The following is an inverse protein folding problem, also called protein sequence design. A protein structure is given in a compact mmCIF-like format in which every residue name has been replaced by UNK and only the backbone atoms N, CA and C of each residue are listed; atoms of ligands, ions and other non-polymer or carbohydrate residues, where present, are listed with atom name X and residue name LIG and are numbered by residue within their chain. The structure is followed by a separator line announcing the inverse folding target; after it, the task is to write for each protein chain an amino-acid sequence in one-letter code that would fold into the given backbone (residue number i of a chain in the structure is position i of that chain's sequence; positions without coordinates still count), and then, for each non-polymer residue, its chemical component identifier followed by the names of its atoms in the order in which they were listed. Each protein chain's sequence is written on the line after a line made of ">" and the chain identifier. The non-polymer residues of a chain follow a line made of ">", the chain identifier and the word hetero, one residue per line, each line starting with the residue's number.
data_IF_181423921234
#
_entry.id   IF_181423921234
#
_cell.length_a   1.000
_cell.length_b   1.000
_cell.length_c   1.000
_cell.angle_alpha   90.00
_cell.angle_beta   90.00
_cell.angle_gamma   90.00
#
_symmetry.space_group_name_H-M   'P 1'
#
loop_
_entity.id
_entity.type
_entity.pdbx_description
1 polymer ?
#
# COMPACT_ATOMS: atom_id res chain seq x y z
N UNK A 1 3.23 9.29 0.07
CA UNK A 1 1.76 8.78 0.32
C UNK A 1 0.87 9.53 0.73
N UNK A 2 0.52 10.15 2.16
CA UNK A 2 -0.57 10.65 2.65
C UNK A 2 -0.73 12.26 2.08
N UNK A 3 0.59 12.87 1.44
CA UNK A 3 0.13 14.00 1.17
C UNK A 3 -0.88 14.22 -0.45
N UNK A 4 -0.40 13.03 -1.13
CA UNK A 4 -0.57 12.81 -2.58
C UNK A 4 -1.80 11.99 -2.65
N UNK A 5 -1.94 10.94 -2.43
CA UNK A 5 -2.94 9.98 -2.25
C UNK A 5 -4.00 9.65 -0.88
N UNK A 6 -3.79 11.00 -0.27
CA UNK A 6 -4.31 10.44 0.95
C UNK A 6 -4.60 9.00 1.91
N UNK A 7 -3.73 8.15 1.98
CA UNK A 7 -3.38 6.99 2.26
C UNK A 7 -1.95 6.75 3.27
N UNK A 8 -2.63 6.51 4.02
CA UNK A 8 -1.26 6.12 5.13
C UNK A 8 -0.86 5.04 5.36
N UNK A 9 0.19 4.60 5.39
CA UNK A 9 0.79 2.86 5.61
C UNK A 9 1.49 3.13 6.49
N UNK A 10 1.95 2.15 7.28
CA UNK A 10 2.62 2.02 8.69
C UNK A 10 3.42 1.40 8.18
N UNK A 11 4.48 1.85 9.04
CA UNK A 11 5.78 1.54 9.33
C UNK A 11 6.20 0.25 10.24
N UNK A 12 7.60 -0.21 10.36
CA UNK A 12 7.78 -1.46 11.61
C UNK A 12 8.37 -0.84 12.42
N UNK A 13 8.28 -1.53 14.06
CA UNK A 13 9.06 -0.98 14.76
C UNK A 13 10.17 -2.19 15.06
N UNK A 14 11.77 -1.82 15.94
CA UNK A 14 12.79 -2.59 16.08
C UNK A 14 13.35 -2.65 15.11
N UNK A 15 13.67 -4.30 14.75
CA UNK A 15 14.47 -4.80 14.00
C UNK A 15 14.13 -4.74 12.50
N UNK A 16 12.94 -4.31 12.33
CA UNK A 16 12.20 -4.08 11.07
C UNK A 16 12.11 -2.78 10.98
N UNK A 17 12.89 -1.54 11.67
CA UNK A 17 12.66 -0.28 10.94
C UNK A 17 13.12 -0.20 9.64
N UNK A 18 12.10 0.31 8.69
CA UNK A 18 12.74 0.58 7.69
C UNK A 18 12.82 -0.63 6.80
N UNK A 19 12.52 -1.43 7.07
CA UNK A 19 12.47 -2.63 6.12
C UNK A 19 11.11 -3.41 5.94
N UNK A 20 10.02 -3.15 6.58
CA UNK A 20 8.78 -3.78 6.51
C UNK A 20 8.05 -2.90 6.48
N UNK A 21 6.56 -2.72 5.74
CA UNK A 21 5.60 -1.81 6.02
C UNK A 21 4.36 -2.89 6.50
N UNK A 22 3.31 -2.15 6.95
CA UNK A 22 2.12 -2.92 7.56
C UNK A 22 1.36 -2.01 6.64
N UNK A 23 0.36 -2.59 5.81
CA UNK A 23 -1.32 -2.47 5.78
C UNK A 23 -2.13 -2.88 6.54
N UNK A 24 -2.89 -1.66 6.61
CA UNK A 24 -4.19 -1.94 7.95
C UNK A 24 -5.41 -2.79 7.18
N UNK A 25 -5.88 -3.98 7.24
CA UNK A 25 -7.00 -4.27 6.93
C UNK A 25 -7.83 -4.38 8.42
N UNK A 26 -8.59 -3.60 8.68
CA UNK A 26 -9.17 -3.41 10.26
C UNK A 26 -10.54 -2.65 10.30
N UNK A 27 -11.58 -3.22 10.89
CA UNK A 27 -12.64 -2.47 11.36
C UNK A 27 -13.42 -1.90 9.83
N UNK A 28 -13.68 -0.56 9.78
CA UNK A 28 -14.26 0.06 9.14
C UNK A 28 -13.47 0.17 7.68
N UNK A 29 -12.68 0.20 7.82
CA UNK A 29 -11.05 0.16 6.43
C UNK A 29 -11.10 -1.63 6.43
N UNK A 30 -11.27 -2.36 6.72
CA UNK A 30 -11.78 -3.64 6.42
C UNK A 30 -12.55 -4.08 5.14
N UNK A 31 -12.23 -3.33 3.73
CA UNK A 31 -13.42 -3.57 2.95
C UNK A 31 -12.47 -3.48 1.83
N UNK A 32 -13.17 -4.50 0.63
CA UNK A 32 -12.37 -4.74 -0.73
C UNK A 32 -11.63 -3.36 -1.47
N UNK A 33 -12.37 -2.18 -1.60
CA UNK A 33 -12.59 -1.35 -2.26
C UNK A 33 -11.27 -0.14 -1.18
N UNK A 34 -11.31 -0.46 0.03
CA UNK A 34 -9.99 0.44 0.58
C UNK A 34 -8.64 -0.56 0.38
N UNK A 35 -8.85 -1.77 0.99
CA UNK A 35 -7.22 -2.47 0.24
C UNK A 35 -7.01 -2.27 -1.22
N UNK A 36 -7.95 -2.26 -2.16
CA UNK A 36 -7.64 -2.04 -3.26
C UNK A 36 -6.96 -0.50 -3.56
N UNK A 37 -7.46 0.33 -3.28
CA UNK A 37 -7.27 2.07 -3.74
C UNK A 37 -5.89 2.01 -2.83
N UNK A 38 -5.39 1.51 -1.48
CA UNK A 38 -4.11 1.26 -0.77
C UNK A 38 -3.05 0.63 -1.69
N UNK A 39 -3.13 -0.31 -1.99
CA UNK A 39 -2.86 -1.45 -3.36
C UNK A 39 -1.96 -0.39 -4.76
N UNK A 40 -3.31 0.41 -5.00
CA UNK A 40 -3.04 1.52 -5.93
C UNK A 40 -2.38 2.56 -5.91
N UNK A 41 -2.19 3.61 -4.87
CA UNK A 41 -1.63 4.17 -3.89
C UNK A 41 0.12 3.88 -3.81
N UNK A 42 0.15 2.82 -3.12
CA UNK A 42 1.70 2.06 -3.08
C UNK A 42 2.45 1.59 -4.26
N UNK A 43 1.60 1.15 -5.18
CA UNK A 43 2.32 1.21 -6.40
C UNK A 43 2.52 2.33 -6.81
N UNK A 44 1.98 3.42 -7.05
CA UNK A 44 1.87 4.84 -7.80
C UNK A 44 3.20 5.65 -6.83
N UNK A 45 3.28 5.09 -5.80
CA UNK A 45 4.67 5.66 -4.94
C UNK A 45 5.83 5.27 -5.29
N UNK A 46 5.79 3.49 -5.63
CA UNK A 46 6.94 2.83 -6.17
C UNK A 46 7.18 3.08 -7.07
N UNK A 47 6.38 3.46 -8.08
CA UNK A 47 6.73 3.92 -9.92
C UNK A 47 7.06 5.20 -9.88
N UNK A 48 7.01 6.16 -8.84
CA UNK A 48 7.90 7.78 -8.33
C UNK A 48 8.80 7.43 -8.18
N UNK A 49 9.27 6.48 -7.39
CA UNK A 49 10.53 5.88 -6.91
C UNK A 49 11.44 5.27 -7.69
N UNK A 50 10.66 5.08 -9.49
CA UNK A 50 11.52 4.38 -10.21
C UNK A 50 11.36 2.84 -9.96
N UNK A 51 11.01 2.29 -9.34
CA UNK A 51 10.69 0.56 -8.97
C UNK A 51 9.40 0.24 -9.90
N UNK A 52 10.20 -0.90 -10.98
CA UNK A 52 9.24 -1.56 -11.89
C UNK A 52 8.65 -2.94 -11.33
N UNK A 53 7.12 -2.50 -11.26
CA UNK A 53 6.09 -3.37 -10.30
C UNK A 53 5.66 -4.69 -11.77
N UNK A 54 6.22 -5.93 -11.12
CA UNK A 54 5.23 -6.74 -12.21
C UNK A 54 3.91 -6.69 -12.89
N UNK A 55 3.51 -6.52 -11.97
CA UNK A 55 1.56 -6.63 -12.07
C UNK A 55 1.34 -5.32 -11.93
N UNK A 56 0.03 -5.02 -11.86
CA UNK A 56 -0.96 -4.48 -11.26
C UNK A 56 -1.48 -4.66 -9.92
N UNK A 57 -1.16 -3.97 -9.01
CA UNK A 57 -1.29 -5.14 -7.68
C UNK A 57 -2.81 -4.58 -6.94
N UNK A 58 -3.57 -3.35 -7.53
CA UNK A 58 -5.19 -3.51 -7.09
C UNK A 58 -6.08 -4.49 -8.45
N UNK A 59 -5.30 -4.81 -9.36
CA UNK A 59 -6.10 -5.50 -10.41
C UNK A 59 -6.07 -7.28 -9.85
N UNK A 60 -4.88 -7.37 -9.32
CA UNK A 60 -4.42 -8.96 -9.05
C UNK A 60 -4.94 -9.01 -7.58
N UNK A 61 -5.73 -8.41 -6.79
CA UNK A 61 -6.29 -8.62 -5.77
C UNK A 61 -7.79 -9.32 -6.14
N UNK A 62 -8.29 -8.93 -7.57
CA UNK A 62 -9.38 -9.30 -7.87
C UNK A 62 -10.01 -10.82 -8.62
N UNK A 63 -8.18 -11.14 -8.91
CA UNK A 63 -7.99 -12.70 -9.17
C UNK A 63 -8.11 -13.53 -8.46
#
# INVERSE_FOLDING_TARGET
>A
MVEKYKVMIAGSFGYLKGKVLRIGHMGENARFEKVAYALSALQGALKELGFVCSCNMAEELYL
#
